data_IF_676095076078
#
_entry.id   IF_676095076078
#
_cell.length_a   1.000
_cell.length_b   1.000
_cell.length_c   1.000
_cell.angle_alpha   90.00
_cell.angle_beta   90.00
_cell.angle_gamma   90.00
#
_symmetry.space_group_name_H-M   'P 1'
#
loop_
_entity.id
_entity.type
_entity.pdbx_description
1 polymer ?
#
# COMPACT_ATOMS: atom_id res chain seq x y z
N UNK A 1 7.29 -4.34 24.28
CA UNK A 1 6.70 -4.42 22.30
C UNK A 1 7.43 -4.53 21.67
N UNK A 2 7.66 -5.45 20.70
CA UNK A 2 8.31 -5.17 18.91
C UNK A 2 7.96 -3.47 18.41
N UNK A 3 8.95 -2.80 18.04
CA UNK A 3 9.04 -2.08 17.63
C UNK A 3 8.81 -1.89 16.14
N UNK A 4 7.35 -1.46 15.56
CA UNK A 4 7.14 -1.84 13.90
C UNK A 4 7.38 -0.47 13.63
N UNK A 5 8.05 -0.47 12.26
CA UNK A 5 7.86 0.53 11.02
C UNK A 5 6.79 0.20 10.17
N UNK A 6 6.55 1.25 9.67
CA UNK A 6 6.46 1.03 8.41
C UNK A 6 6.70 1.57 6.78
N UNK A 7 6.60 1.33 5.83
CA UNK A 7 7.34 1.74 4.28
C UNK A 7 6.31 1.83 3.57
N UNK A 8 6.36 2.28 2.53
CA UNK A 8 5.54 2.39 1.41
C UNK A 8 6.50 1.72 0.01
N UNK A 9 6.37 1.01 -0.67
CA UNK A 9 6.87 -0.15 -1.58
C UNK A 9 6.03 0.04 -2.79
N UNK A 10 7.10 0.01 -3.99
CA UNK A 10 6.14 -0.28 -5.21
C UNK A 10 6.59 -1.37 -6.19
N UNK A 11 6.39 -2.41 -6.28
CA UNK A 11 6.05 -3.59 -7.15
C UNK A 11 5.46 -3.29 -8.74
N UNK A 12 6.74 -3.12 -9.52
CA UNK A 12 6.98 -2.91 -11.01
C UNK A 12 6.28 -3.97 -11.72
N UNK A 13 6.56 -5.09 -11.59
CA UNK A 13 6.37 -5.86 -12.01
C UNK A 13 4.73 -6.71 -11.99
N UNK A 14 4.43 -6.68 -10.91
CA UNK A 14 2.64 -7.00 -10.13
C UNK A 14 2.27 -6.20 -10.58
N UNK A 15 2.13 -4.92 -11.14
CA UNK A 15 1.80 -3.24 -11.36
C UNK A 15 1.07 -3.15 -9.75
N UNK A 16 1.61 -3.31 -8.31
CA UNK A 16 1.26 -3.08 -7.12
C UNK A 16 2.11 -1.91 -6.23
N UNK A 17 0.95 -1.58 -5.49
CA UNK A 17 1.89 -0.51 -4.86
C UNK A 17 1.49 -1.44 -2.98
N UNK A 18 2.19 -1.10 -1.97
CA UNK A 18 2.37 -1.96 -0.92
C UNK A 18 2.38 -1.01 0.42
N UNK A 19 2.73 -1.36 1.01
CA UNK A 19 2.87 -1.19 2.62
C UNK A 19 3.37 -2.08 3.30
N UNK A 20 4.77 -1.87 3.60
CA UNK A 20 5.75 -3.08 4.91
C UNK A 20 5.16 -2.46 5.79
N UNK A 21 4.93 -4.15 6.93
CA UNK A 21 5.16 -3.87 8.31
C UNK A 21 7.16 -4.55 8.37
N UNK A 22 7.71 -3.61 8.98
CA UNK A 22 8.83 -3.79 9.11
C UNK A 22 9.45 -3.70 10.71
N UNK A 23 9.94 -4.49 11.13
CA UNK A 23 10.63 -5.24 12.19
C UNK A 23 12.31 -3.74 12.67
N UNK A 24 12.74 -3.63 13.57
CA UNK A 24 14.17 -2.99 14.31
C UNK A 24 14.90 -3.61 13.83
N UNK A 25 15.13 -4.72 12.86
CA UNK A 25 16.49 -5.63 12.12
C UNK A 25 16.18 -4.86 10.92
N UNK A 26 14.66 -4.24 10.33
CA UNK A 26 14.71 -4.04 9.00
C UNK A 26 14.47 -5.24 8.04
N UNK A 27 13.39 -6.43 8.89
CA UNK A 27 12.99 -7.78 8.15
C UNK A 27 11.37 -6.89 8.06
N UNK A 28 11.36 -7.79 6.69
CA UNK A 28 9.15 -7.55 6.45
C UNK A 28 8.98 -8.83 6.91
N UNK A 29 7.82 -8.30 8.10
CA UNK A 29 6.94 -9.30 8.62
C UNK A 29 5.48 -9.47 8.13
N UNK A 30 5.09 -8.22 6.93
CA UNK A 30 3.87 -8.56 6.42
C UNK A 30 3.63 -7.35 5.07
N UNK A 31 3.35 -7.75 4.76
CA UNK A 31 2.47 -6.91 3.54
C UNK A 31 1.25 -6.45 3.54
N UNK A 32 0.67 -4.92 3.15
CA UNK A 32 -0.44 -5.04 2.46
C UNK A 32 -0.93 -4.45 1.07
N UNK A 33 -0.50 -4.67 0.13
CA UNK A 33 -0.26 -4.71 -1.47
C UNK A 33 -1.76 -4.00 -2.11
N UNK A 34 -2.06 -2.89 -2.72
CA UNK A 34 -3.08 -2.97 -3.58
C UNK A 34 -2.61 -3.71 -5.13
N UNK A 35 -3.32 -4.22 -6.07
CA UNK A 35 -3.12 -5.19 -6.74
C UNK A 35 -3.83 -4.48 -8.32
N UNK A 36 -3.54 -3.87 -9.26
CA UNK A 36 -3.98 -3.41 -9.86
C UNK A 36 -4.62 -3.96 -11.02
N UNK A 37 -3.78 -4.94 -11.64
CA UNK A 37 -4.55 -5.70 -12.47
C UNK A 37 -5.19 -6.96 -11.91
N UNK A 38 -5.20 -7.68 -10.80
CA UNK A 38 -6.04 -8.34 -10.60
C UNK A 38 -7.20 -7.82 -9.37
N UNK A 39 -7.13 -6.45 -9.38
CA UNK A 39 -8.23 -5.63 -8.71
C UNK A 39 -8.24 -5.86 -6.99
N UNK A 40 -7.37 -6.41 -6.46
CA UNK A 40 -7.17 -7.21 -5.30
C UNK A 40 -6.36 -5.93 -4.12
N UNK A 41 -6.86 -6.37 -3.08
CA UNK A 41 -6.50 -6.14 -1.72
C UNK A 41 -5.52 -6.97 -1.28
N UNK A 42 -4.27 -7.64 -1.00
CA UNK A 42 -3.91 -8.73 -0.39
C UNK A 42 -2.83 -8.10 1.10
N UNK A 43 -3.42 -9.63 1.97
CA UNK A 43 -2.28 -8.91 3.15
C UNK A 43 -1.78 -10.44 3.34
N UNK A 44 -0.31 -10.11 2.90
CA UNK A 44 0.34 -11.19 3.33
C UNK A 44 1.32 -11.33 4.74
N UNK A 45 1.31 -12.46 5.38
CA UNK A 45 1.92 -12.30 6.54
C UNK A 45 3.34 -13.58 6.08
N UNK A 46 4.40 -13.49 6.33
CA UNK A 46 5.60 -14.08 5.76
C UNK A 46 6.18 -15.31 7.10
N UNK A 47 4.90 -16.07 7.61
CA UNK A 47 5.03 -17.44 8.13
C UNK A 47 4.91 -16.51 9.51
N UNK A 48 5.07 -15.09 9.73
CA UNK A 48 4.98 -14.30 11.32
C UNK A 48 4.29 -14.03 11.79
N UNK A 49 3.90 -15.01 13.14
CA UNK A 49 2.50 -14.40 14.15
C UNK A 49 2.44 -12.90 14.30
N UNK A 50 1.44 -12.12 13.85
CA UNK A 50 1.42 -10.82 14.27
C UNK A 50 0.49 -10.57 15.24
N UNK A 51 0.59 -9.94 16.36
CA UNK A 51 -0.58 -9.65 17.50
C UNK A 51 -1.26 -8.66 16.48
N UNK A 52 -2.88 -9.08 16.57
CA UNK A 52 -3.85 -8.60 16.37
C UNK A 52 -4.12 -7.20 16.59
N UNK A 53 -3.49 -6.28 17.91
CA UNK A 53 -3.45 -5.05 17.30
C UNK A 53 -2.79 -4.02 16.66
N UNK A 54 -1.40 -4.87 16.47
CA UNK A 54 -0.33 -4.46 15.48
C UNK A 54 -1.40 -4.58 14.36
N UNK A 55 -1.79 -5.91 13.45
CA UNK A 55 -2.50 -6.32 12.29
C UNK A 55 -3.72 -4.75 12.21
N UNK A 56 -4.23 -4.14 12.93
CA UNK A 56 -5.27 -3.31 12.92
C UNK A 56 -4.49 -2.34 12.64
N UNK A 57 -3.77 -1.83 13.61
CA UNK A 57 -2.55 -0.63 13.53
C UNK A 57 -2.39 -0.32 11.94
N UNK A 58 -1.97 -1.74 11.55
CA UNK A 58 -1.17 -1.30 10.19
C UNK A 58 -2.20 -1.46 8.82
N UNK A 59 -3.43 -2.43 9.29
CA UNK A 59 -4.21 -2.05 8.07
C UNK A 59 -4.67 -0.67 8.57
N UNK A 60 -5.08 0.39 9.46
CA UNK A 60 -4.68 1.92 9.49
C UNK A 60 -4.22 2.46 8.42
N UNK A 61 -3.21 2.43 8.50
CA UNK A 61 -1.89 2.82 8.20
C UNK A 61 -1.75 2.55 6.63
N UNK A 62 -2.13 1.44 6.22
CA UNK A 62 -2.48 1.10 4.55
C UNK A 62 -3.86 1.49 4.01
N UNK A 63 -4.69 2.38 4.55
CA UNK A 63 -5.59 2.37 4.31
C UNK A 63 -5.75 4.07 3.89
N UNK A 64 -5.10 4.92 4.84
CA UNK A 64 -3.80 5.91 4.73
C UNK A 64 -3.27 6.22 2.98
N UNK A 65 -2.63 5.00 3.17
CA UNK A 65 -1.03 5.00 2.54
C UNK A 65 -0.93 4.40 1.33
N UNK A 66 -2.15 3.11 0.66
CA UNK A 66 -2.60 3.19 -0.07
C UNK A 66 -3.62 3.80 -1.24
N UNK A 67 -3.06 4.20 -2.22
CA UNK A 67 -4.14 4.98 -2.76
C UNK A 67 -5.28 4.59 -4.04
N UNK A 68 -5.83 4.79 -4.07
CA UNK A 68 -7.33 3.95 -5.17
C UNK A 68 -6.40 3.04 -6.24
N UNK A 69 -7.26 2.18 -6.69
CA UNK A 69 -7.05 1.18 -7.79
C UNK A 69 -7.04 2.08 -9.21
N UNK A 70 -5.63 1.64 -10.08
CA UNK A 70 -5.29 2.23 -11.31
C UNK A 70 -5.57 1.19 -12.25
N UNK A 71 -6.31 2.16 -13.24
CA UNK A 71 -7.21 1.58 -14.60
C UNK A 71 -6.74 1.16 -15.61
N UNK A 72 -5.32 1.91 -15.23
CA UNK A 72 -4.24 2.09 -16.64
C UNK A 72 -4.83 3.01 -17.72
N UNK A 73 -5.85 3.60 -17.56
CA UNK A 73 -6.16 4.73 -18.43
C UNK A 73 -5.00 5.57 -18.48
N UNK A 74 -4.82 6.29 -20.01
CA UNK A 74 -4.03 7.26 -20.53
C UNK A 74 -4.17 8.38 -19.24
N UNK A 75 -3.15 9.23 -18.89
CA UNK A 75 -3.41 10.44 -18.36
C UNK A 75 -3.90 11.66 -19.47
N UNK A 76 -3.97 11.81 -20.58
CA UNK A 76 -4.96 12.01 -21.34
C UNK A 76 -6.45 11.93 -21.03
N UNK A 77 -6.94 10.94 -21.19
CA UNK A 77 -7.88 10.53 -20.27
C UNK A 77 -8.41 10.43 -19.10
N UNK A 78 -7.42 10.36 -18.17
CA UNK A 78 -7.63 10.68 -16.93
C UNK A 78 -7.72 11.92 -16.53
N UNK A 79 -7.27 13.50 -17.43
CA UNK A 79 -7.26 14.76 -17.33
C UNK A 79 -8.58 15.02 -17.43
N UNK A 80 -9.41 15.06 -16.00
CA UNK A 80 -10.95 15.72 -15.96
C UNK A 80 -10.14 17.24 -15.76
N UNK A 81 -9.92 18.11 -16.52
CA UNK A 81 -10.06 19.85 -16.72
C UNK A 81 -9.51 20.32 -15.42
N UNK A 82 -8.45 19.61 -14.99
CA UNK A 82 -7.54 20.98 -13.67
C UNK A 82 -7.57 22.38 -14.44
N UNK A 83 -8.97 23.20 -14.52
CA UNK A 83 -8.20 24.52 -14.92
C UNK A 83 -8.33 25.06 -13.54
N UNK A 84 -7.11 25.39 -13.42
CA UNK A 84 -6.85 26.14 -12.49
C UNK A 84 -7.25 27.31 -12.72
N UNK A 85 -8.10 28.12 -12.07
CA UNK A 85 -8.45 29.61 -12.37
C UNK A 85 -7.02 30.28 -11.42
N UNK A 86 -6.73 30.93 -12.00
CA UNK A 86 -5.33 32.28 -11.41
C UNK A 86 -6.12 33.35 -11.20
N UNK A 87 -6.34 33.44 -9.82
CA UNK A 87 -7.33 34.83 -8.99
C UNK A 87 -6.28 35.93 -9.51
#
# INVERSE_FOLDING_TARGET
MKNFRWQVAGNVQGNCLSVELIDEYGDVFADISRCDGPNALTLNTYGNDIDLGIVEAFIRVARERLECFEDGSSLTKARTNQRFTTE
#
